data_IF_896110133617
#
_entry.id   IF_896110133617
#
_cell.length_a   1.000
_cell.length_b   1.000
_cell.length_c   1.000
_cell.angle_alpha   90.00
_cell.angle_beta   90.00
_cell.angle_gamma   90.00
#
_symmetry.space_group_name_H-M   'P 1'
#
loop_
_entity.id
_entity.type
_entity.pdbx_description
1 polymer ?
#
# COMPACT_ATOMS: atom_id res chain seq x y z
N UNK A 1 -2.42 6.03 22.03
CA UNK A 1 -3.52 5.29 20.81
C UNK A 1 -3.42 3.71 20.57
N UNK A 2 -4.61 3.18 20.31
CA UNK A 2 -5.05 1.69 20.06
C UNK A 2 -4.56 1.36 18.30
N UNK A 3 -4.70 0.25 17.80
CA UNK A 3 -4.53 -0.06 16.40
C UNK A 3 -5.61 -0.41 16.34
N UNK A 4 -6.50 0.40 15.32
CA UNK A 4 -8.03 -0.06 14.71
C UNK A 4 -7.73 -1.47 14.33
N UNK A 5 -9.55 -1.65 14.88
CA UNK A 5 -10.32 -2.89 14.55
C UNK A 5 -10.30 -2.94 13.39
N UNK A 6 -10.80 -4.47 12.53
CA UNK A 6 -10.56 -4.49 11.35
C UNK A 6 -11.62 -3.48 10.64
N UNK A 7 -13.32 -3.54 11.50
CA UNK A 7 -14.08 -2.91 11.26
C UNK A 7 -14.04 -1.53 10.98
N UNK A 8 -13.24 -1.08 12.25
CA UNK A 8 -13.09 0.38 12.47
C UNK A 8 -12.22 0.39 10.68
N UNK A 9 -11.14 0.18 11.01
CA UNK A 9 -10.27 0.40 9.55
C UNK A 9 -10.96 0.04 8.40
N UNK A 10 -11.85 -0.93 8.21
CA UNK A 10 -12.70 -0.97 7.07
C UNK A 10 -13.52 0.10 6.58
N UNK A 11 -14.21 0.95 7.81
CA UNK A 11 -15.33 2.04 8.23
C UNK A 11 -14.55 3.22 7.15
N UNK A 12 -13.44 3.76 7.58
CA UNK A 12 -12.41 4.51 7.73
C UNK A 12 -12.53 4.82 6.09
N UNK A 13 -11.39 3.21 5.86
CA UNK A 13 -11.25 3.50 4.07
C UNK A 13 -12.66 3.53 3.24
N UNK A 14 -13.91 3.07 3.83
CA UNK A 14 -14.78 3.39 2.95
C UNK A 14 -15.46 4.67 3.05
N UNK A 15 -15.27 5.76 4.11
CA UNK A 15 -15.58 7.01 4.43
C UNK A 15 -14.13 7.50 3.67
N UNK A 16 -12.71 7.76 3.49
CA UNK A 16 -11.76 8.06 2.39
C UNK A 16 -12.30 7.72 0.87
N UNK A 17 -13.04 6.84 0.02
CA UNK A 17 -13.47 6.28 -0.57
C UNK A 17 -13.86 7.79 -1.44
N UNK A 18 -15.79 8.00 0.19
CA UNK A 18 -16.41 8.81 -0.14
C UNK A 18 -16.23 10.53 -0.47
N UNK A 19 -15.15 10.47 0.43
CA UNK A 19 -14.33 12.05 0.37
C UNK A 19 -13.92 12.37 -1.04
N UNK A 20 -13.17 11.18 -1.46
CA UNK A 20 -12.56 11.87 -2.84
C UNK A 20 -13.42 11.42 -3.69
N UNK A 21 -14.62 10.68 -4.09
CA UNK A 21 -15.72 10.78 -4.65
C UNK A 21 -16.46 12.10 -5.14
N UNK A 22 -16.66 12.21 -3.36
CA UNK A 22 -17.44 13.78 -3.18
C UNK A 22 -16.54 15.30 -3.23
N UNK A 23 -14.95 15.39 -3.98
CA UNK A 23 -14.42 16.14 -3.51
C UNK A 23 -14.16 16.90 -2.51
N UNK A 24 -14.57 16.11 -1.23
CA UNK A 24 -14.26 16.58 0.19
C UNK A 24 -12.99 16.60 0.90
N UNK A 25 -12.07 15.25 -0.15
CA UNK A 25 -10.77 15.42 0.14
C UNK A 25 -9.72 16.65 -0.10
N UNK A 26 -9.68 17.88 1.05
CA UNK A 26 -9.63 19.11 0.51
C UNK A 26 -8.10 19.09 1.11
N UNK A 27 -7.57 18.07 2.40
CA UNK A 27 -6.63 18.30 2.40
C UNK A 27 -5.38 16.70 2.39
N UNK A 28 -6.07 16.12 1.47
CA UNK A 28 -5.44 14.75 0.82
C UNK A 28 -5.20 13.62 1.61
N UNK A 29 -6.21 13.72 2.91
CA UNK A 29 -5.85 12.97 4.14
C UNK A 29 -6.66 10.96 3.69
N UNK A 30 -7.51 11.28 2.79
CA UNK A 30 -8.21 10.02 2.10
C UNK A 30 -7.60 10.02 0.93
N UNK A 31 -6.63 10.21 0.79
CA UNK A 31 -5.86 10.21 -1.05
C UNK A 31 -4.95 9.13 0.05
N UNK A 32 -4.13 9.84 1.17
CA UNK A 32 -2.89 9.53 1.37
C UNK A 32 -3.31 8.40 2.22
N UNK A 33 -4.75 7.97 3.40
CA UNK A 33 -4.68 7.05 3.67
C UNK A 33 -5.50 5.75 2.99
N UNK A 34 -5.69 5.57 1.75
CA UNK A 34 -5.92 4.70 0.69
C UNK A 34 -4.81 4.62 -0.05
N UNK A 35 -3.86 5.38 -0.18
CA UNK A 35 -2.43 4.77 -0.65
C UNK A 35 -1.59 4.42 0.35
N UNK A 36 -1.76 4.65 1.67
CA UNK A 36 -1.00 3.85 2.24
C UNK A 36 -1.35 2.19 2.91
N UNK A 37 -2.20 2.10 2.66
CA UNK A 37 -3.50 0.79 2.59
C UNK A 37 -3.63 -0.09 1.61
N UNK A 38 -3.02 0.81 0.47
CA UNK A 38 -2.62 -0.26 -0.71
C UNK A 38 -1.41 -0.46 -0.48
N UNK A 39 -0.71 0.47 -0.13
CA UNK A 39 1.05 -0.13 -0.11
C UNK A 39 1.56 -0.86 1.06
N UNK A 40 0.39 -0.97 2.34
CA UNK A 40 1.00 -1.92 3.53
C UNK A 40 0.11 -3.45 2.21
N UNK A 41 -0.20 -3.37 1.96
CA UNK A 41 -0.69 -4.89 1.31
C UNK A 41 0.43 -5.19 0.31
N UNK A 42 1.26 -4.60 -0.08
CA UNK A 42 2.49 -5.50 -0.83
C UNK A 42 3.41 -5.30 0.28
N UNK A 43 3.68 -4.50 1.07
CA UNK A 43 4.72 -4.98 2.71
C UNK A 43 4.07 -5.91 3.43
N UNK A 44 3.36 -6.62 2.71
CA UNK A 44 2.70 -7.47 4.25
C UNK A 44 2.96 -9.22 3.54
N UNK A 45 2.54 -9.32 2.52
CA UNK A 45 3.32 -9.79 1.01
C UNK A 45 4.26 -10.01 1.61
N UNK A 46 5.51 -9.05 1.21
CA UNK A 46 7.04 -9.40 1.16
C UNK A 46 7.37 -9.64 2.67
N UNK A 47 6.99 -9.61 3.64
CA UNK A 47 6.72 -10.22 4.94
C UNK A 47 6.71 -11.83 4.89
N UNK A 48 5.38 -12.10 4.34
CA UNK A 48 5.43 -13.23 4.37
C UNK A 48 5.83 -14.32 3.30
N UNK A 49 6.53 -13.83 2.48
CA UNK A 49 7.53 -14.11 1.28
C UNK A 49 8.97 -14.27 2.46
N UNK A 50 9.18 -13.00 3.23
CA UNK A 50 10.34 -13.33 3.94
C UNK A 50 9.95 -14.28 4.81
N UNK A 51 9.55 -14.64 5.60
CA UNK A 51 9.15 -15.74 6.79
C UNK A 51 9.23 -17.51 5.86
N UNK A 52 8.40 -17.41 4.85
CA UNK A 52 9.06 -18.36 3.84
C UNK A 52 10.02 -18.65 3.60
N UNK A 53 10.95 -18.17 2.80
CA UNK A 53 12.45 -17.67 2.68
C UNK A 53 13.24 -18.12 3.59
N UNK A 54 12.96 -18.00 4.54
CA UNK A 54 13.79 -17.85 6.38
C UNK A 54 13.70 -19.52 6.75
N UNK A 55 11.40 -20.17 6.82
CA UNK A 55 11.84 -21.26 6.72
C UNK A 55 11.92 -22.48 6.23
N UNK A 56 12.56 -22.24 4.80
CA UNK A 56 12.64 -22.98 3.77
C UNK A 56 13.82 -23.28 4.02
N UNK A 57 15.01 -22.79 4.56
CA UNK A 57 16.26 -22.31 4.73
C UNK A 57 16.97 -22.27 3.43
N UNK A 58 16.22 -20.94 2.98
CA UNK A 58 17.05 -19.99 1.79
C UNK A 58 17.17 -20.87 0.29
N UNK A 59 15.69 -21.55 0.19
CA UNK A 59 15.77 -22.09 -0.94
C UNK A 59 15.47 -20.70 -2.39
N UNK A 60 16.04 -21.41 -3.31
CA UNK A 60 15.69 -20.69 -4.45
C UNK A 60 14.73 -20.30 -5.59
N UNK A 61 13.62 -21.23 -4.99
CA UNK A 61 12.23 -20.90 -5.30
C UNK A 61 11.63 -19.69 -4.90
N UNK A 62 12.01 -20.27 -3.29
CA UNK A 62 11.52 -18.97 -2.22
C UNK A 62 12.58 -17.64 -2.27
N UNK A 63 13.57 -17.72 -2.99
CA UNK A 63 14.14 -16.78 -2.82
C UNK A 63 13.70 -15.59 -4.50
N UNK A 64 13.54 -16.57 -4.96
CA UNK A 64 12.77 -15.72 -6.16
C UNK A 64 11.63 -15.33 -6.41
N UNK A 65 10.60 -15.94 -5.09
CA UNK A 65 9.54 -15.44 -5.11
C UNK A 65 9.40 -14.02 -4.04
N UNK A 66 10.70 -13.91 -3.12
CA UNK A 66 10.55 -12.58 -2.09
C UNK A 66 11.24 -11.80 -3.44
N UNK A 67 12.24 -12.09 -4.53
CA UNK A 67 12.62 -10.70 -5.22
C UNK A 67 11.70 -10.27 -5.75
N UNK A 68 10.31 -11.06 -6.34
CA UNK A 68 9.37 -10.51 -7.42
C UNK A 68 8.33 -9.67 -6.41
N UNK A 69 8.17 -10.29 -4.86
CA UNK A 69 7.52 -9.11 -3.68
C UNK A 69 7.68 -7.79 -3.80
N UNK A 70 9.54 -8.00 -3.23
CA UNK A 70 9.96 -7.08 -3.25
C UNK A 70 9.83 -5.65 -4.00
N UNK A 71 10.12 -6.36 -5.93
CA UNK A 71 9.52 -5.68 -7.06
C UNK A 71 8.53 -4.94 -6.83
N UNK A 72 7.27 -5.53 -6.32
CA UNK A 72 5.90 -5.32 -6.96
C UNK A 72 6.01 -4.30 -5.57
N UNK A 73 6.03 -4.43 -4.10
CA UNK A 73 6.01 -3.33 -3.09
C UNK A 73 7.25 -2.15 -3.77
N UNK A 74 8.39 -2.29 -4.31
CA UNK A 74 8.82 -0.92 -4.79
C UNK A 74 7.91 -0.20 -6.15
N UNK A 75 7.70 -0.81 -7.25
CA UNK A 75 6.56 -0.33 -7.91
C UNK A 75 5.22 0.51 -7.34
N UNK A 76 4.67 -0.40 -6.25
CA UNK A 76 3.19 0.31 -5.46
C UNK A 76 4.02 1.73 -4.96
N UNK A 77 5.12 1.99 -4.50
CA UNK A 77 5.37 3.36 -4.20
C UNK A 77 5.61 4.05 -5.20
N UNK A 78 6.46 3.76 -6.14
CA UNK A 78 6.87 4.65 -8.19
C UNK A 78 5.39 5.30 -8.09
N UNK A 79 4.74 4.19 -8.61
CA UNK A 79 2.78 4.85 -9.21
C UNK A 79 2.71 6.02 -8.50
N UNK A 80 2.56 5.98 -7.20
CA UNK A 80 2.24 7.37 -6.18
C UNK A 80 2.86 8.40 -6.77
N UNK A 81 3.84 8.84 -6.91
CA UNK A 81 4.66 10.07 -7.27
C UNK A 81 5.08 10.88 -8.51
N UNK A 82 4.26 9.81 -9.69
CA UNK A 82 4.61 10.37 -10.86
C UNK A 82 3.87 10.96 -11.80
N UNK A 83 2.53 10.69 -10.63
CA UNK A 83 1.40 11.54 -11.68
C UNK A 83 0.78 12.64 -11.43
N UNK A 84 1.35 13.60 -10.69
CA UNK A 84 0.58 15.00 -9.70
C UNK A 84 1.20 16.28 -10.50
N UNK A 85 2.64 15.69 -10.66
CA UNK A 85 3.83 17.13 -11.02
C UNK A 85 3.76 17.36 -12.18
N UNK A 86 2.92 16.82 -13.02
CA UNK A 86 2.90 17.72 -14.88
C UNK A 86 1.21 17.88 -15.32
N UNK A 87 0.93 18.45 -14.16
CA UNK A 87 -0.60 19.20 -14.75
C UNK A 87 -1.06 19.80 -13.75
N UNK A 88 -0.67 21.40 -13.62
CA UNK A 88 -1.35 22.85 -13.42
C UNK A 88 -0.16 23.80 -13.92
N UNK A 89 -0.25 24.01 -15.49
CA UNK A 89 -0.08 25.69 -15.67
C UNK A 89 -1.55 26.21 -15.42
N UNK A 90 -1.20 27.62 -14.51
CA UNK A 90 -2.25 28.29 -14.32
C UNK A 90 -2.37 28.26 -12.78
#
# INVERSE_FOLDING_TARGET
MGKPTAAELETALQHAVQLREQGEDIYYIAKALLNLNYRLKFLEEVLDKVKLYLHSGEGAVEHALLIKAIEEAEQSSMAAGETDDKMHPW
#
